data_IF_315924740637
#
_entry.id   IF_315924740637
#
_cell.length_a   1.000
_cell.length_b   1.000
_cell.length_c   1.000
_cell.angle_alpha   90.00
_cell.angle_beta   90.00
_cell.angle_gamma   90.00
#
_symmetry.space_group_name_H-M   'P 1'
#
loop_
_entity.id
_entity.type
_entity.pdbx_description
1 polymer ?
#
# COMPACT_ATOMS: atom_id res chain seq x y z
N UNK A 1 10.30 24.47 -0.82
CA UNK A 1 11.07 23.71 -0.26
C UNK A 1 9.99 22.36 0.08
N UNK A 2 8.80 22.51 1.15
CA UNK A 2 7.48 20.92 1.10
C UNK A 2 7.34 20.82 -0.20
N UNK A 3 6.77 21.80 -1.42
CA UNK A 3 6.69 20.78 -2.52
C UNK A 3 7.54 20.13 -3.16
N UNK A 4 9.07 20.18 -3.09
CA UNK A 4 10.11 19.74 -3.02
C UNK A 4 10.41 18.51 -2.79
N UNK A 5 9.94 18.23 -1.31
CA UNK A 5 9.97 16.93 -1.34
C UNK A 5 8.70 15.97 -0.77
N UNK A 6 7.35 16.68 -0.84
CA UNK A 6 6.50 16.32 -1.71
C UNK A 6 6.23 15.45 -3.07
N UNK A 7 6.92 15.86 -4.06
CA UNK A 7 6.73 16.04 -5.85
C UNK A 7 7.91 15.23 -5.77
N UNK A 8 9.06 14.88 -4.98
CA UNK A 8 10.01 13.98 -5.71
C UNK A 8 9.61 12.86 -5.00
N UNK A 9 8.75 12.49 -4.80
CA UNK A 9 8.82 10.70 -4.43
C UNK A 9 7.24 10.16 -5.44
N UNK A 10 7.11 9.27 -5.55
CA UNK A 10 5.93 8.57 -5.75
C UNK A 10 5.42 7.41 -4.45
N UNK A 11 4.40 7.00 -4.10
CA UNK A 11 3.96 6.65 -3.31
C UNK A 11 2.76 5.60 -2.99
N UNK A 12 3.11 4.58 -2.98
CA UNK A 12 2.13 3.78 -3.09
C UNK A 12 1.71 2.75 -1.68
N UNK A 13 0.70 2.71 -1.00
CA UNK A 13 0.51 1.88 0.24
C UNK A 13 -0.31 0.97 0.19
N UNK A 14 0.15 -0.26 0.83
CA UNK A 14 -0.12 -1.65 0.80
C UNK A 14 -0.45 -1.76 2.00
N UNK A 15 -0.58 -3.39 2.16
CA UNK A 15 -1.35 -3.65 3.87
C UNK A 15 -0.76 -5.12 3.78
N UNK A 16 -0.52 -5.78 4.74
CA UNK A 16 0.20 -7.61 4.83
C UNK A 16 -1.50 -8.12 5.51
N UNK A 17 -2.21 -7.32 6.00
CA UNK A 17 -3.47 -8.01 6.03
C UNK A 17 -4.40 -7.70 5.41
N UNK A 18 -5.49 -8.63 5.31
CA UNK A 18 -6.96 -8.77 4.46
C UNK A 18 -8.20 -9.06 5.37
N UNK A 19 -8.25 -9.21 6.95
CA UNK A 19 -9.45 -9.18 7.72
C UNK A 19 -9.62 -8.07 8.48
N UNK A 20 -8.99 -6.99 8.07
CA UNK A 20 -9.77 -5.68 8.74
C UNK A 20 -11.15 -4.99 9.14
N UNK A 21 -11.94 -4.90 9.59
CA UNK A 21 -13.25 -4.32 9.58
C UNK A 21 -13.01 -3.42 9.23
N UNK A 22 -11.98 -2.56 9.37
CA UNK A 22 -11.50 -1.17 9.70
C UNK A 22 -11.34 -0.68 8.43
N UNK A 23 -10.39 -1.06 7.39
CA UNK A 23 -9.73 -1.16 6.45
C UNK A 23 -10.62 -1.33 5.25
N UNK A 24 -11.49 -2.56 5.88
CA UNK A 24 -12.68 -2.74 4.43
C UNK A 24 -13.82 -1.17 4.45
N UNK A 25 -13.74 -0.80 5.58
CA UNK A 25 -14.79 0.07 5.46
C UNK A 25 -13.92 1.41 4.85
N UNK A 26 -13.04 2.23 5.49
CA UNK A 26 -12.12 3.07 4.37
C UNK A 26 -11.64 2.91 3.29
N UNK A 27 -11.62 1.90 2.88
CA UNK A 27 -10.84 1.87 1.69
C UNK A 27 -11.78 0.96 0.92
N UNK A 28 -12.37 0.36 0.90
CA UNK A 28 -13.48 -0.61 0.01
C UNK A 28 -14.61 -0.06 -0.10
N UNK A 29 -14.52 1.28 0.52
CA UNK A 29 -16.08 1.84 -0.08
C UNK A 29 -17.18 1.33 0.94
N UNK A 30 -17.18 0.76 2.51
CA UNK A 30 -18.31 0.56 3.33
C UNK A 30 -18.20 -0.97 2.65
N UNK A 31 -17.29 -1.04 2.35
CA UNK A 31 -17.08 -3.01 1.85
C UNK A 31 -18.15 -3.39 0.77
N UNK A 32 -17.90 -2.71 -0.21
CA UNK A 32 -18.61 -3.10 -1.65
C UNK A 32 -17.59 -2.92 -2.66
N UNK A 33 -16.27 -2.45 -2.48
CA UNK A 33 -15.11 -2.52 -3.34
C UNK A 33 -14.40 -4.14 -3.28
N UNK A 34 -13.32 -3.75 -3.52
CA UNK A 34 -11.97 -5.20 -3.61
C UNK A 34 -10.85 -5.12 -3.10
N UNK A 35 -9.77 -5.54 -2.86
CA UNK A 35 -8.69 -5.93 -2.52
C UNK A 35 -7.54 -6.70 -3.86
N UNK A 36 -6.69 -6.37 -4.22
CA UNK A 36 -5.51 -7.59 -5.27
C UNK A 36 -4.52 -7.69 -4.07
N UNK A 37 -4.05 -8.82 -4.07
CA UNK A 37 -2.97 -9.24 -3.10
C UNK A 37 -2.08 -10.16 -4.48
N UNK A 38 -0.70 -9.48 -3.12
CA UNK A 38 0.66 -9.59 -4.16
C UNK A 38 1.50 -10.03 -3.66
N UNK A 39 2.44 -11.59 -4.15
CA UNK A 39 2.96 -11.67 -3.07
C UNK A 39 4.78 -11.86 -4.04
N UNK A 40 5.27 -10.22 -3.61
CA UNK A 40 6.42 -9.16 -3.54
C UNK A 40 7.65 -9.65 -3.25
N UNK A 41 7.24 -11.35 -2.73
CA UNK A 41 8.96 -12.01 -2.00
C UNK A 41 9.13 -12.63 -3.31
N UNK A 42 8.67 -12.91 -4.29
CA UNK A 42 9.42 -13.68 -5.25
C UNK A 42 10.09 -13.07 -6.28
N UNK A 43 10.18 -11.90 -6.37
CA UNK A 43 10.57 -10.86 -6.96
C UNK A 43 11.93 -11.16 -6.57
N UNK A 44 13.20 -11.21 -7.73
CA UNK A 44 14.05 -10.99 -7.59
C UNK A 44 14.60 -9.77 -6.56
N UNK A 45 15.86 -9.89 -5.93
CA UNK A 45 16.26 -8.82 -4.93
C UNK A 45 16.88 -7.52 -6.19
N UNK A 46 17.01 -7.39 -7.44
CA UNK A 46 17.46 -6.57 -7.97
C UNK A 46 15.99 -5.93 -8.83
N UNK A 47 15.05 -6.50 -8.43
CA UNK A 47 13.73 -5.43 -8.85
C UNK A 47 13.51 -4.58 -8.03
N UNK A 48 13.04 -3.43 -8.50
CA UNK A 48 13.03 -2.07 -8.42
C UNK A 48 11.61 -1.90 -6.89
N UNK A 49 10.78 -3.09 -7.36
CA UNK A 49 9.59 -3.22 -6.64
C UNK A 49 9.68 -3.53 -5.03
N UNK A 50 10.73 -4.45 -5.43
CA UNK A 50 11.37 -5.19 -4.19
C UNK A 50 11.93 -4.34 -3.21
N UNK A 51 13.36 -3.92 -3.72
CA UNK A 51 14.04 -2.66 -3.19
C UNK A 51 13.61 -1.69 -2.64
N UNK A 52 12.36 -0.89 -3.07
CA UNK A 52 11.65 0.00 -2.77
C UNK A 52 10.63 -0.03 -1.90
N UNK A 53 10.24 -1.50 -1.67
CA UNK A 53 9.09 -1.78 -0.70
C UNK A 53 9.56 -1.62 0.79
N UNK A 54 8.71 -1.05 1.33
CA UNK A 54 9.25 -0.83 3.16
C UNK A 54 8.35 -0.71 3.95
N UNK A 55 8.26 -1.54 5.29
CA UNK A 55 7.51 -1.62 6.69
C UNK A 55 7.27 -0.09 6.67
N UNK A 56 6.08 -0.13 7.49
CA UNK A 56 5.46 1.65 8.02
C UNK A 56 5.94 1.46 9.08
N UNK A 57 6.77 2.47 10.15
CA UNK A 57 6.88 2.79 11.37
C UNK A 57 6.00 3.44 12.18
N UNK A 58 5.67 2.94 13.14
CA UNK A 58 4.43 3.21 13.77
C UNK A 58 5.00 3.99 15.09
N UNK A 59 4.55 5.42 14.89
CA UNK A 59 5.59 6.13 16.15
C UNK A 59 4.04 6.77 16.88
N UNK A 60 4.49 7.33 18.17
CA UNK A 60 3.64 8.56 18.54
C UNK A 60 4.02 9.87 18.32
N UNK A 61 5.86 9.89 17.71
CA UNK A 61 6.06 11.27 18.22
C UNK A 61 6.53 11.60 16.64
N UNK A 62 6.29 12.58 16.12
CA UNK A 62 6.49 13.02 14.49
C UNK A 62 8.34 13.10 14.41
N UNK A 63 8.34 12.86 13.62
CA UNK A 63 10.07 12.79 13.41
C UNK A 63 10.50 13.72 12.97
N UNK A 64 11.33 14.30 14.00
CA UNK A 64 12.05 15.82 13.78
C UNK A 64 13.03 15.34 12.66
N UNK A 65 13.23 16.49 11.70
CA UNK A 65 13.81 16.69 10.60
C UNK A 65 13.79 17.99 9.87
N UNK A 66 13.69 18.89 11.22
CA UNK A 66 14.35 20.38 10.78
C UNK A 66 15.36 20.73 10.63
N UNK A 67 16.69 19.75 10.44
CA UNK A 67 17.95 19.68 10.31
C UNK A 67 18.00 19.62 8.93
N UNK A 68 17.55 19.08 7.99
CA UNK A 68 17.60 18.66 6.78
C UNK A 68 17.39 20.52 5.64
N UNK A 69 16.72 21.15 6.77
CA UNK A 69 16.87 22.94 6.24
C UNK A 69 17.47 24.03 6.74
N UNK A 70 18.55 23.42 7.77
CA UNK A 70 19.74 23.96 8.08
C UNK A 70 20.68 24.20 6.43
N UNK A 71 20.99 25.42 5.93
CA UNK A 71 21.70 25.41 5.18
C UNK A 71 23.72 24.99 5.14
N UNK A 72 23.68 24.81 6.62
CA UNK A 72 25.08 24.67 6.80
C UNK A 72 25.48 22.87 6.73
N UNK A 73 23.84 22.64 7.23
CA UNK A 73 24.23 20.89 7.07
C UNK A 73 23.45 20.67 5.93
N UNK A 74 22.77 20.96 5.39
CA UNK A 74 21.95 20.41 3.70
C UNK A 74 22.98 20.44 3.03
N UNK A 75 24.21 21.86 2.83
CA UNK A 75 25.07 21.76 2.01
C UNK A 75 26.53 20.56 2.33
N UNK A 76 26.79 20.55 3.81
CA UNK A 76 27.72 19.18 3.28
C UNK A 76 27.56 17.88 4.06
N UNK A 77 26.39 17.74 4.42
CA UNK A 77 25.66 16.23 4.28
C UNK A 77 25.60 15.50 2.78
N UNK A 78 24.81 16.58 2.28
CA UNK A 78 24.05 16.19 0.79
C UNK A 78 22.98 16.01 1.40
N UNK A 79 21.62 15.98 -0.04
CA UNK A 79 20.70 15.49 0.45
C UNK A 79 20.33 14.13 0.43
N UNK A 80 20.70 13.28 1.22
CA UNK A 80 20.45 11.71 1.42
C UNK A 80 19.54 11.70 0.81
N UNK A 81 18.99 10.90 0.02
CA UNK A 81 18.03 10.76 -0.60
C UNK A 81 16.89 9.40 0.33
N UNK A 82 17.79 8.97 1.57
CA UNK A 82 17.04 7.79 2.61
C UNK A 82 16.37 8.69 3.48
N UNK A 83 16.72 9.67 4.17
CA UNK A 83 16.16 10.96 4.54
C UNK A 83 14.51 11.30 4.83
N UNK A 84 14.15 11.45 3.20
CA UNK A 84 12.71 11.93 2.96
C UNK A 84 12.22 10.13 3.05
N UNK A 85 12.83 9.35 2.69
CA UNK A 85 11.98 8.08 2.68
C UNK A 85 11.74 7.28 3.90
N UNK A 86 12.63 7.74 5.32
CA UNK A 86 12.14 7.70 6.48
C UNK A 86 11.27 8.64 6.90
N UNK A 87 11.30 9.92 6.15
CA UNK A 87 10.02 10.73 6.80
C UNK A 87 8.57 9.81 6.29
N UNK A 88 8.79 9.14 4.90
CA UNK A 88 7.66 8.58 3.71
C UNK A 88 7.70 7.18 4.38
N UNK A 89 8.31 6.29 5.32
CA UNK A 89 7.69 5.14 6.33
C UNK A 89 7.43 5.58 7.48
N UNK A 90 7.20 6.98 8.22
CA UNK A 90 6.72 7.25 9.56
C UNK A 90 5.59 7.19 9.39
N UNK A 91 4.54 6.75 9.95
CA UNK A 91 2.69 7.25 10.44
C UNK A 91 2.19 7.26 11.92
N UNK A 92 1.67 7.85 12.13
CA UNK A 92 0.79 7.67 13.82
C UNK A 92 0.62 6.46 14.61
N UNK A 93 0.62 5.85 15.43
CA UNK A 93 0.51 4.55 16.05
C UNK A 93 -0.87 4.11 15.71
N UNK A 94 -1.92 5.46 15.92
CA UNK A 94 -3.31 4.85 15.77
C UNK A 94 -3.54 4.57 14.50
N UNK A 95 -2.87 4.00 13.69
CA UNK A 95 -2.94 3.75 12.60
C UNK A 95 -2.02 2.20 12.13
N UNK A 96 -1.43 1.71 13.23
CA UNK A 96 -1.13 1.16 13.19
C UNK A 96 -1.04 -0.86 13.05
N UNK A 97 -2.74 -0.63 12.90
CA UNK A 97 -3.64 -1.82 12.26
C UNK A 97 -3.87 -2.69 11.57
N UNK A 98 -3.29 -1.05 10.62
CA UNK A 98 -3.05 -1.36 8.91
C UNK A 98 -2.03 -2.45 8.63
N UNK A 99 -0.79 -2.64 9.55
CA UNK A 99 0.37 -3.55 9.43
C UNK A 99 1.01 -3.01 7.45
N UNK A 100 0.71 -1.65 7.17
CA UNK A 100 1.15 -1.08 5.65
C UNK A 100 2.64 -0.94 5.55
N UNK A 101 2.66 -1.34 4.34
CA UNK A 101 3.86 -1.36 3.64
C UNK A 101 3.84 -0.02 2.45
N UNK A 102 4.82 0.91 2.24
CA UNK A 102 4.97 1.33 1.10
C UNK A 102 6.05 1.58 0.42
N UNK A 103 5.47 1.31 -0.92
CA UNK A 103 6.48 1.67 -2.32
C UNK A 103 6.72 3.01 -2.17
N UNK A 104 8.44 3.56 -2.17
CA UNK A 104 8.49 4.56 -2.03
C UNK A 104 9.81 4.67 -3.21
N UNK A 105 8.96 5.26 -4.45
CA UNK A 105 9.90 5.80 -5.53
C UNK A 105 10.72 6.99 -5.56
N UNK A 106 12.04 6.93 -5.45
CA UNK A 106 12.46 8.45 -5.71
C UNK A 106 12.10 8.71 -7.06
N UNK A 107 11.55 9.93 -7.52
CA UNK A 107 11.58 10.73 -8.79
C UNK A 107 11.91 11.97 -9.31
N UNK A 108 11.29 12.46 -9.90
CA UNK A 108 11.44 13.73 -10.33
C UNK A 108 9.93 14.69 -10.41
N UNK A 109 9.95 16.12 -9.90
CA UNK A 109 8.49 17.13 -10.09
C UNK A 109 8.11 17.15 -11.41
N UNK A 110 9.20 16.77 -12.41
CA UNK A 110 8.70 16.82 -13.91
C UNK A 110 8.32 15.73 -14.50
N UNK A 111 8.38 14.44 -13.67
CA UNK A 111 7.67 12.77 -14.06
C UNK A 111 6.53 12.74 -14.19
N UNK A 112 5.83 12.93 -14.91
CA UNK A 112 4.66 11.99 -15.75
C UNK A 112 4.23 11.06 -14.91
N UNK A 113 2.95 10.56 -14.97
CA UNK A 113 2.07 9.66 -14.11
C UNK A 113 2.42 8.55 -15.30
N UNK A 114 3.12 7.28 -14.37
CA UNK A 114 3.33 5.82 -15.02
C UNK A 114 2.94 4.51 -14.65
N UNK A 115 2.39 4.16 -15.40
CA UNK A 115 2.54 2.21 -14.58
C UNK A 115 3.60 1.55 -14.20
N UNK A 116 3.60 1.06 -13.37
CA UNK A 116 4.85 0.56 -12.35
C UNK A 116 4.62 -1.21 -12.97
N UNK A 117 5.04 -2.05 -13.61
CA UNK A 117 5.12 -3.41 -13.92
C UNK A 117 5.11 -3.67 -11.91
N UNK A 118 4.09 -4.90 -11.98
CA UNK A 118 3.85 -5.18 -10.64
C UNK A 118 3.76 -7.14 -11.21
N UNK A 119 4.06 -7.87 -9.69
CA UNK A 119 3.69 -9.25 -10.46
C UNK A 119 2.13 -9.56 -10.38
N UNK A 120 1.91 -10.69 -11.23
CA UNK A 120 0.47 -10.53 -11.38
C UNK A 120 -0.24 -10.77 -9.95
N UNK A 121 -1.33 -10.40 -9.78
CA UNK A 121 -2.55 -10.78 -8.42
C UNK A 121 -2.66 -11.96 -8.09
N UNK A 122 -1.95 -12.62 -6.88
CA UNK A 122 -2.16 -14.48 -6.31
C UNK A 122 -3.59 -14.14 -5.94
N UNK A 123 -4.45 -13.40 -5.73
CA UNK A 123 -5.82 -13.15 -5.50
C UNK A 123 -6.64 -12.16 -5.64
N UNK A 124 -8.20 -12.41 -5.71
CA UNK A 124 -8.75 -11.05 -5.52
C UNK A 124 -9.69 -11.21 -4.51
N UNK A 125 -9.94 -10.16 -3.71
CA UNK A 125 -10.87 -10.32 -2.60
C UNK A 125 -12.09 -9.21 -2.65
N UNK A 126 -12.89 -9.79 -2.57
CA UNK A 126 -14.47 -8.93 -2.89
C UNK A 126 -15.30 -8.61 -1.71
N UNK A 127 -15.45 -7.49 -1.11
CA UNK A 127 -16.18 -7.08 -0.24
C UNK A 127 -17.57 -7.48 -0.32
N UNK A 128 -17.82 -7.84 1.48
CA UNK A 128 -19.18 -8.53 1.97
C UNK A 128 -20.26 -7.91 1.01
N UNK A 129 -20.49 -6.69 0.90
CA UNK A 129 -21.65 -5.78 0.52
C UNK A 129 -21.65 -5.58 -1.06
N UNK A 130 -20.54 -5.83 -1.50
CA UNK A 130 -20.61 -5.66 -3.24
C UNK A 130 -21.63 -6.70 -4.09
N UNK A 131 -22.38 -5.32 -4.60
CA UNK A 131 -23.44 -6.21 -5.55
C UNK A 131 -23.13 -6.92 -6.36
N UNK A 132 -24.34 -8.30 -6.51
CA UNK A 132 -24.08 -9.08 -7.39
C UNK A 132 -23.74 -9.36 -8.54
N UNK A 133 -24.03 -8.25 -9.32
CA UNK A 133 -23.41 -7.42 -11.02
C UNK A 133 -21.89 -7.08 -10.89
N UNK A 134 -21.23 -7.02 -9.79
CA UNK A 134 -20.10 -6.23 -9.83
C UNK A 134 -19.10 -7.35 -9.24
N UNK A 135 -19.77 -8.26 -8.40
CA UNK A 135 -19.12 -9.67 -8.25
C UNK A 135 -19.25 -10.24 -9.50
N UNK A 136 -20.34 -10.49 -10.63
CA UNK A 136 -19.76 -11.53 -11.69
C UNK A 136 -18.66 -10.61 -12.44
N UNK A 137 -19.07 -9.08 -12.87
CA UNK A 137 -18.07 -8.74 -13.66
C UNK A 137 -16.44 -8.58 -13.24
N UNK A 138 -15.91 -8.48 -11.63
CA UNK A 138 -15.05 -9.34 -11.33
C UNK A 138 -14.35 -10.28 -11.29
N UNK A 139 -15.17 -11.66 -10.94
CA UNK A 139 -14.94 -12.83 -11.11
C UNK A 139 -15.07 -13.51 -12.72
N UNK A 140 -15.54 -12.80 -13.95
CA UNK A 140 -15.21 -13.10 -15.03
C UNK A 140 -13.86 -12.56 -15.50
N UNK A 141 -13.43 -10.85 -15.27
CA UNK A 141 -12.19 -10.71 -15.40
C UNK A 141 -11.02 -11.34 -15.24
N UNK A 142 -11.28 -11.97 -13.38
CA UNK A 142 -10.53 -12.48 -12.44
C UNK A 142 -9.82 -14.34 -13.46
N UNK A 143 -11.28 -14.64 -13.69
CA UNK A 143 -10.84 -16.11 -14.60
C UNK A 143 -10.38 -16.15 -16.00
N UNK A 144 -10.29 -14.71 -16.56
CA UNK A 144 -9.92 -14.60 -17.69
C UNK A 144 -8.36 -14.29 -17.51
N UNK A 145 -7.99 -13.86 -16.51
CA UNK A 145 -6.38 -13.61 -15.72
C UNK A 145 -5.70 -14.67 -15.09
N UNK A 146 -6.69 -15.91 -14.83
CA UNK A 146 -6.59 -17.10 -14.04
C UNK A 146 -6.09 -16.36 -12.61
N UNK A 147 -6.37 -15.39 -11.92
CA UNK A 147 -6.43 -15.14 -10.46
C UNK A 147 -7.69 -16.11 -10.17
N UNK A 148 -7.55 -16.20 -8.62
CA UNK A 148 -8.36 -16.89 -7.56
C UNK A 148 -9.12 -15.70 -6.86
N UNK A 149 -10.56 -15.88 -6.69
CA UNK A 149 -11.33 -14.79 -6.28
C UNK A 149 -12.23 -15.28 -4.77
N UNK A 150 -11.98 -14.46 -4.05
CA UNK A 150 -12.40 -14.64 -2.35
C UNK A 150 -13.65 -14.05 -2.51
N UNK A 151 -14.73 -14.00 -1.82
CA UNK A 151 -15.93 -13.24 -1.14
C UNK A 151 -15.31 -13.06 0.19
N UNK A 152 -15.66 -11.64 0.79
CA UNK A 152 -15.09 -11.74 2.24
C UNK A 152 -16.60 -11.73 3.07
N UNK A 153 -16.37 -12.35 3.99
CA UNK A 153 -17.47 -12.26 5.01
C UNK A 153 -17.05 -11.63 6.64
N UNK A 154 -17.40 -11.43 7.28
CA UNK A 154 -17.87 -11.27 8.57
C UNK A 154 -17.95 -12.28 9.62
N UNK A 155 -16.63 -13.01 10.49
CA UNK A 155 -16.80 -13.86 11.15
C UNK A 155 -17.63 -13.70 12.13
N UNK A 156 -18.14 -15.12 12.59
CA UNK A 156 -19.29 -15.21 13.58
C UNK A 156 -18.86 -14.78 14.54
N UNK A 157 -18.02 -14.86 15.33
CA UNK A 157 -17.33 -15.00 16.69
C UNK A 157 -16.24 -14.31 16.85
N UNK A 158 -15.60 -13.24 15.86
CA UNK A 158 -15.00 -12.56 16.13
C UNK A 158 -14.83 -11.26 15.12
N UNK A 159 -14.40 -9.65 15.40
CA UNK A 159 -14.16 -8.57 14.74
C UNK A 159 -13.32 -8.68 13.98
N UNK A 160 -13.05 -9.24 12.86
CA UNK A 160 -12.77 -9.75 11.74
C UNK A 160 -13.28 -9.89 10.13
N UNK A 161 -12.78 -10.12 9.33
CA UNK A 161 -13.25 -10.02 7.67
C UNK A 161 -12.38 -11.87 7.52
N UNK A 162 -13.26 -12.42 6.69
CA UNK A 162 -12.58 -13.86 6.26
C UNK A 162 -13.15 -14.09 5.05
N UNK A 163 -11.79 -14.75 4.37
CA UNK A 163 -12.17 -14.94 3.03
C UNK A 163 -12.67 -16.45 2.69
N UNK A 164 -13.96 -16.06 1.75
CA UNK A 164 -14.50 -17.27 1.22
C UNK A 164 -14.37 -17.75 -0.35
N UNK A 165 -13.52 -18.71 -0.97
CA UNK A 165 -13.22 -19.18 -2.11
C UNK A 165 -14.50 -19.11 -2.82
N UNK A 166 -14.47 -18.83 -4.00
CA UNK A 166 -15.95 -18.37 -5.03
C UNK A 166 -15.47 -19.18 -6.35
N UNK A 167 -14.11 -19.10 -6.57
CA UNK A 167 -13.62 -19.62 -7.54
C UNK A 167 -12.46 -19.48 -7.71
#
# INVERSE_FOLDING_TARGET
MISLTRDGYKLCSLSSRIDSTLMWSHYAKDHTGFAMEYEFKLLPITDPVYRFLWPVIYTGEMLDMSFLFDDEVGSSIGLNGLYPILAAMSKAKDWAYEEEWRLIIPGSTEEKPYNLPVPKPTGIYIGAMTKATNIKRLANIAQKKGIPVFRMKLAANEYRMEPQRVV
#
